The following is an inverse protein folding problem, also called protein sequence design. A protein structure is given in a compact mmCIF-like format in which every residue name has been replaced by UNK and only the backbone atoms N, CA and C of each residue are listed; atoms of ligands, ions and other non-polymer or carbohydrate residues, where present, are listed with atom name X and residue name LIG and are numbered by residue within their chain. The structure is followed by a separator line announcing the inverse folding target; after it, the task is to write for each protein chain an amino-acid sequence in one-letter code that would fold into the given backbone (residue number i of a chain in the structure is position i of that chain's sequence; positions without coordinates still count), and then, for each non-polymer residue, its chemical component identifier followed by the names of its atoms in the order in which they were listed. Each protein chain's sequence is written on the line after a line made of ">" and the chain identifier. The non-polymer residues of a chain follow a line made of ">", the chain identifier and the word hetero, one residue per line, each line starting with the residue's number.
data_IF_276474573661
#
_entry.id   IF_276474573661
#
_cell.length_a   1.000
_cell.length_b   1.000
_cell.length_c   1.000
_cell.angle_alpha   90.00
_cell.angle_beta   90.00
_cell.angle_gamma   90.00
#
_symmetry.space_group_name_H-M   'P 1'
#
loop_
_entity.id
_entity.type
_entity.pdbx_description
1 polymer ?
#
# COMPACT_ATOMS: atom_id res chain seq x y z
N UNK A 1 -7.36 -9.78 -10.89
CA UNK A 1 -6.83 -10.80 -10.02
C UNK A 1 -5.43 -11.20 -10.43
N UNK A 2 -4.30 -10.85 -9.21
CA UNK A 2 -3.06 -11.58 -9.45
C UNK A 2 -2.13 -12.40 -9.48
N UNK A 3 -0.87 -12.45 -9.24
CA UNK A 3 0.06 -13.68 -8.69
C UNK A 3 -0.38 -13.31 -7.01
N UNK A 4 -0.58 -14.84 -6.22
CA UNK A 4 -0.30 -14.99 -5.12
C UNK A 4 1.30 -14.50 -4.51
N UNK A 5 0.70 -13.58 -3.51
CA UNK A 5 2.11 -13.32 -2.39
C UNK A 5 3.05 -14.07 -1.83
N UNK A 6 3.79 -13.81 -1.27
CA UNK A 6 4.63 -14.41 0.01
C UNK A 6 3.40 -13.86 1.16
N UNK A 7 4.06 -14.83 2.14
CA UNK A 7 3.16 -14.16 3.99
C UNK A 7 4.49 -12.69 3.94
N UNK A 8 5.63 -12.98 4.21
CA UNK A 8 6.16 -12.01 3.85
C UNK A 8 5.99 -10.51 3.28
N UNK A 9 5.01 -10.67 2.25
CA UNK A 9 4.82 -9.78 1.41
C UNK A 9 3.34 -9.07 2.09
N UNK A 10 2.54 -9.48 2.75
CA UNK A 10 1.70 -9.52 3.07
C UNK A 10 1.47 -8.96 4.71
N UNK A 11 2.63 -9.69 5.18
CA UNK A 11 2.77 -9.09 6.59
C UNK A 11 3.07 -7.70 6.60
N UNK A 12 3.85 -6.74 5.46
CA UNK A 12 4.74 -5.72 5.53
C UNK A 12 3.71 -4.91 4.43
N UNK A 13 2.29 -5.24 4.14
CA UNK A 13 1.57 -4.51 3.13
C UNK A 13 1.13 -3.40 3.75
N UNK A 14 1.08 -1.97 3.12
CA UNK A 14 0.23 -0.98 3.72
C UNK A 14 -1.20 -1.13 3.67
N UNK A 15 -1.75 -1.61 2.04
CA UNK A 15 -3.36 -1.42 2.02
C UNK A 15 -4.03 -2.11 3.41
N UNK A 16 -3.66 -3.62 4.02
CA UNK A 16 -4.56 -4.30 4.76
C UNK A 16 -4.04 -3.50 5.95
N UNK A 17 -3.18 -2.31 6.42
CA UNK A 17 -3.38 -1.48 7.99
C UNK A 17 -4.02 -0.41 7.29
N UNK A 18 -3.99 -0.06 6.42
CA UNK A 18 -4.79 1.14 6.30
C UNK A 18 -6.60 0.86 6.36
N UNK A 19 -6.84 -0.42 5.96
CA UNK A 19 -8.14 -0.79 5.81
C UNK A 19 -8.54 -1.13 7.53
N UNK A 20 -7.68 -1.71 8.37
CA UNK A 20 -7.77 -1.91 9.55
C UNK A 20 -7.98 -0.59 10.24
N UNK A 21 -6.92 0.19 9.64
CA UNK A 21 -7.28 1.80 10.27
C UNK A 21 -8.66 2.43 10.02
N UNK A 22 -8.99 2.54 8.89
CA UNK A 22 -10.28 2.77 8.60
C UNK A 22 -11.58 2.20 9.51
N UNK A 23 -11.37 0.33 9.66
CA UNK A 23 -12.29 -0.10 10.43
C UNK A 23 -12.36 0.72 11.99
N UNK A 24 -11.25 0.67 12.51
CA UNK A 24 -11.07 1.16 13.79
C UNK A 24 -11.69 2.51 13.87
N UNK A 25 -11.39 3.61 12.96
CA UNK A 25 -11.71 4.57 13.26
C UNK A 25 -13.19 5.23 12.42
N UNK A 26 -13.63 4.50 11.65
CA UNK A 26 -14.77 4.55 10.93
C UNK A 26 -16.11 4.14 11.57
N UNK A 27 -15.37 3.05 12.09
CA UNK A 27 -16.85 1.75 12.73
C UNK A 27 -16.17 1.50 14.26
N UNK A 28 -15.37 1.51 15.14
CA UNK A 28 -15.56 1.26 16.04
C UNK A 28 -14.90 -0.16 15.94
N UNK A 29 -14.25 -0.92 15.17
CA UNK A 29 -14.03 -2.28 15.25
C UNK A 29 -12.83 -2.70 14.74
N UNK A 30 -12.16 -3.00 15.91
CA UNK A 30 -10.42 -3.76 15.93
C UNK A 30 -10.77 -4.85 15.41
N UNK A 31 -9.53 -5.33 14.52
CA UNK A 31 -10.01 -5.82 13.55
C UNK A 31 -8.99 -7.23 13.97
N UNK A 32 -9.03 -8.13 14.42
CA UNK A 32 -7.98 -9.64 15.20
C UNK A 32 -6.97 -9.46 14.16
N UNK A 33 -7.72 -9.91 12.72
CA UNK A 33 -7.23 -10.28 11.83
C UNK A 33 -7.63 -9.22 10.54
N UNK A 34 -6.64 -9.39 9.30
CA UNK A 34 -7.10 -8.47 7.77
C UNK A 34 -6.38 -9.40 7.06
N UNK A 35 -7.00 -9.93 6.05
CA UNK A 35 -6.45 -10.70 5.13
C UNK A 35 -6.70 -10.50 3.27
N UNK A 36 -5.62 -10.95 2.74
CA UNK A 36 -5.90 -11.26 1.41
C UNK A 36 -6.57 -12.36 0.49
N UNK A 37 -7.11 -12.73 -0.19
CA UNK A 37 -7.74 -13.84 -0.94
C UNK A 37 -7.28 -13.99 -2.39
N UNK A 38 -6.64 -14.49 -2.49
CA UNK A 38 -6.23 -14.99 -4.10
C UNK A 38 -6.79 -15.73 -4.74
N UNK A 39 -7.80 -15.73 -5.25
CA UNK A 39 -9.02 -16.24 -6.00
C UNK A 39 -8.09 -17.50 -6.29
N UNK A 40 -7.30 -17.19 -7.40
CA UNK A 40 -7.09 -18.12 -8.97
C UNK A 40 -6.61 -19.00 -7.70
N UNK A 41 -5.39 -18.91 -6.98
CA UNK A 41 -4.77 -20.52 -6.37
C UNK A 41 -5.62 -20.60 -5.23
N UNK A 42 -6.91 -19.83 -5.16
CA UNK A 42 -7.82 -20.09 -3.64
C UNK A 42 -6.67 -20.04 -2.40
N UNK A 43 -6.45 -19.11 -2.13
CA UNK A 43 -5.51 -18.92 -0.98
C UNK A 43 -5.83 -18.14 -0.29
N UNK A 44 -5.72 -18.37 0.71
CA UNK A 44 -5.90 -17.25 2.27
C UNK A 44 -4.43 -16.47 3.16
N UNK A 45 -4.33 -15.53 2.62
CA UNK A 45 -3.16 -14.93 4.02
C UNK A 45 -3.51 -13.85 4.88
N UNK A 46 -3.28 -14.08 5.71
CA UNK A 46 -3.82 -13.13 7.12
C UNK A 46 -2.86 -12.25 7.94
N UNK A 47 -3.41 -11.57 8.26
CA UNK A 47 -1.99 -10.68 9.25
C UNK A 47 -2.72 -9.41 10.19
N UNK A 48 -2.24 -10.25 11.45
CA UNK A 48 -2.60 -9.78 12.77
C UNK A 48 -1.76 -8.40 13.02
N UNK A 49 -2.10 -7.10 12.73
CA UNK A 49 -1.66 -6.13 13.04
C UNK A 49 -0.87 -5.76 14.41
N UNK A 50 0.24 -5.17 14.99
CA UNK A 50 1.08 -4.49 15.75
C UNK A 50 0.32 -3.37 15.72
N UNK A 51 0.02 -2.75 16.98
CA UNK A 51 -0.07 -1.54 17.17
C UNK A 51 0.71 -0.43 16.68
N UNK A 52 2.10 -0.68 16.74
CA UNK A 52 3.38 0.15 15.79
C UNK A 52 3.36 0.12 14.18
N UNK A 53 2.35 -0.90 13.62
CA UNK A 53 2.26 -1.15 11.79
C UNK A 53 0.93 -0.38 11.36
N UNK A 54 0.13 -0.07 12.49
CA UNK A 54 -1.02 0.50 12.62
C UNK A 54 -0.48 2.41 12.17
N UNK A 55 0.52 2.54 13.52
CA UNK A 55 0.51 3.45 13.79
C UNK A 55 1.91 4.59 12.34
N UNK A 56 2.56 3.05 12.32
CA UNK A 56 3.73 3.61 10.78
C UNK A 56 2.94 4.13 9.75
N UNK A 57 1.42 3.01 9.50
CA UNK A 57 1.03 3.10 8.03
C UNK A 57 0.25 4.58 7.95
N UNK A 58 -0.61 4.89 9.52
CA UNK A 58 -1.33 6.35 9.78
C UNK A 58 -0.25 7.54 9.51
N UNK A 59 0.89 7.39 9.80
CA UNK A 59 1.93 8.56 9.53
C UNK A 59 2.30 8.42 8.15
N UNK A 60 2.58 7.08 7.38
CA UNK A 60 3.17 7.26 6.11
C UNK A 60 1.90 7.77 5.18
N UNK A 61 0.37 7.64 5.90
CA UNK A 61 -0.61 7.69 4.84
C UNK A 61 -0.65 9.64 5.19
N UNK A 62 -0.70 9.86 6.55
CA UNK A 62 -0.74 11.52 6.71
C UNK A 62 0.63 12.02 5.54
N UNK A 63 1.79 11.48 5.88
CA UNK A 63 2.61 11.72 4.94
C UNK A 63 2.53 12.54 3.83
N UNK A 64 1.90 11.05 2.63
CA UNK A 64 1.63 10.97 1.24
C UNK A 64 0.45 12.16 0.98
N UNK A 65 -0.63 12.03 1.88
CA UNK A 65 -1.82 13.18 1.46
C UNK A 65 -1.50 14.66 2.39
N UNK A 66 -0.62 14.87 2.96
CA UNK A 66 0.26 16.32 2.88
C UNK A 66 0.95 16.49 1.78
N UNK A 67 1.89 15.65 1.18
CA UNK A 67 2.67 15.68 -0.43
C UNK A 67 1.43 15.92 -1.47
N UNK A 68 0.45 15.00 -1.21
CA UNK A 68 -0.70 15.11 -2.60
C UNK A 68 -1.32 16.88 -2.63
N UNK A 69 -1.76 17.05 -1.55
CA UNK A 69 -2.41 18.93 -1.07
C UNK A 69 -1.52 19.75 -1.57
N UNK A 70 -0.13 19.45 -1.21
CA UNK A 70 0.75 20.29 -1.41
C UNK A 70 1.20 20.35 -2.85
N UNK A 71 0.67 19.42 -3.78
CA UNK A 71 1.01 19.48 -5.09
C UNK A 71 2.65 19.25 -5.27
N UNK A 72 3.18 18.70 -4.20
CA UNK A 72 4.51 17.63 -4.34
C UNK A 72 4.22 16.35 -5.18
N UNK A 73 4.75 16.79 -6.26
CA UNK A 73 5.05 15.05 -7.23
C UNK A 73 5.93 14.96 -7.68
N UNK A 74 6.84 15.24 -7.12
CA UNK A 74 8.55 14.89 -7.36
C UNK A 74 8.61 13.77 -7.78
N UNK A 75 9.01 13.59 -9.45
CA UNK A 75 9.59 12.23 -9.75
C UNK A 75 10.45 11.40 -8.72
N UNK A 76 10.40 10.06 -8.44
CA UNK A 76 11.35 9.25 -8.12
C UNK A 76 11.75 8.14 -8.81
N UNK A 77 12.92 8.31 -9.59
CA UNK A 77 13.37 7.72 -10.90
C UNK A 77 13.90 5.89 -10.38
N UNK A 78 13.12 5.03 -11.07
CA UNK A 78 13.39 3.78 -10.55
C UNK A 78 13.48 2.84 -11.94
N UNK A 79 14.25 1.95 -12.11
CA UNK A 79 14.45 1.87 -13.15
C UNK A 79 12.92 0.52 -13.49
N UNK A 80 12.74 -0.09 -12.59
CA UNK A 80 11.75 -0.82 -12.69
C UNK A 80 10.46 -0.48 -12.48
N UNK A 81 10.56 0.53 -11.53
CA UNK A 81 9.04 1.06 -11.54
C UNK A 81 8.41 2.10 -12.61
N UNK A 82 9.37 2.39 -13.14
CA UNK A 82 9.23 3.37 -14.15
C UNK A 82 9.49 2.78 -15.71
N UNK A 83 9.88 1.61 -15.60
CA UNK A 83 9.64 0.88 -17.38
C UNK A 83 7.94 0.07 -17.49
N UNK A 84 7.01 0.14 -16.15
CA UNK A 84 6.05 0.01 -16.51
C UNK A 84 4.48 0.79 -15.82
N UNK A 85 5.04 1.92 -16.03
CA UNK A 85 4.22 3.40 -15.18
C UNK A 85 3.60 3.68 -16.14
N UNK A 86 2.13 3.77 -16.17
CA UNK A 86 1.22 4.65 -17.05
C UNK A 86 1.58 5.80 -17.28
N UNK A 87 2.24 6.52 -16.22
CA UNK A 87 2.70 8.10 -16.58
C UNK A 87 4.04 8.34 -16.63
N UNK A 88 4.45 7.74 -17.50
CA UNK A 88 5.32 8.04 -18.17
C UNK A 88 5.83 9.36 -18.94
N UNK A 89 5.06 9.66 -20.03
CA UNK A 89 4.74 10.64 -20.59
C UNK A 89 4.50 11.89 -20.02
N UNK A 90 3.90 12.09 -18.99
CA UNK A 90 3.45 12.94 -17.89
C UNK A 90 4.71 13.39 -17.05
N UNK A 91 5.66 12.59 -16.29
CA UNK A 91 6.57 12.40 -15.20
C UNK A 91 7.91 13.22 -15.79
N UNK A 92 7.41 13.34 -17.32
CA UNK A 92 9.08 13.88 -17.51
C UNK A 92 10.03 13.49 -17.56
N UNK A 93 10.37 12.52 -16.43
CA UNK A 93 11.75 11.55 -16.48
C UNK A 93 11.83 10.25 -16.65
N UNK A 94 10.53 9.89 -17.51
CA UNK A 94 10.08 8.50 -17.45
C UNK A 94 10.57 8.16 -18.65
N UNK A 95 10.72 8.62 -19.66
CA UNK A 95 11.70 8.76 -20.71
C UNK A 95 12.88 8.33 -20.93
N UNK A 96 13.15 8.82 -19.79
CA UNK A 96 15.51 9.16 -19.58
C UNK A 96 15.78 7.66 -19.11
N UNK A 97 15.24 6.67 -18.25
CA UNK A 97 15.43 5.51 -17.81
C UNK A 97 15.11 4.27 -18.72
#
# INVERSE_FOLDING_TARGET
>A
TGRTRTQRDVDRDLQLSVYSLGAIEAWDIKPEKASYYFLIENKRLSISHRDEQLEEAREKTLELAEGILAENFEPKPDYQNCRYCDYQILCGVGEMI
#
